data_IF_241231830792
#
_entry.id   IF_241231830792
#
_cell.length_a   1.000
_cell.length_b   1.000
_cell.length_c   1.000
_cell.angle_alpha   90.00
_cell.angle_beta   90.00
_cell.angle_gamma   90.00
#
_symmetry.space_group_name_H-M   'P 1'
#
loop_
_entity.id
_entity.type
_entity.pdbx_description
1 polymer ?
#
# COMPACT_ATOMS: atom_id res chain seq x y z
N UNK A 1 18.39 -23.57 30.24
CA UNK A 1 18.31 -23.58 29.47
C UNK A 1 17.73 -22.58 29.30
N UNK A 2 17.99 -22.28 28.98
CA UNK A 2 17.04 -21.46 28.40
C UNK A 2 17.43 -20.97 27.92
N UNK A 3 17.00 -21.25 27.54
CA UNK A 3 16.64 -20.90 26.75
C UNK A 3 16.89 -19.80 25.80
N UNK A 4 16.53 -19.86 25.11
CA UNK A 4 16.68 -19.08 24.25
C UNK A 4 16.16 -18.17 23.92
N UNK A 5 16.56 -18.00 23.68
CA UNK A 5 15.89 -17.20 23.35
C UNK A 5 15.93 -16.92 22.36
N UNK A 6 15.84 -16.34 21.67
CA UNK A 6 15.78 -15.20 20.74
C UNK A 6 15.89 -14.75 20.48
N UNK A 7 15.70 -14.15 20.36
CA UNK A 7 15.29 -13.51 19.83
C UNK A 7 15.99 -13.22 19.34
N UNK A 8 15.93 -13.19 19.00
CA UNK A 8 16.08 -12.46 18.25
C UNK A 8 15.67 -12.37 17.19
N UNK A 9 16.02 -12.32 17.09
CA UNK A 9 15.15 -11.53 16.65
C UNK A 9 16.10 -11.22 15.46
N UNK A 10 15.49 -11.14 15.00
CA UNK A 10 16.09 -10.58 13.77
C UNK A 10 15.88 -9.29 13.66
N UNK A 11 16.01 -8.90 13.65
CA UNK A 11 15.93 -8.09 12.71
C UNK A 11 16.43 -7.92 12.10
N UNK A 12 16.35 -8.19 11.44
CA UNK A 12 16.88 -8.20 10.41
C UNK A 12 15.99 -7.50 9.51
N UNK A 13 14.85 -7.53 9.42
CA UNK A 13 13.93 -7.00 8.28
C UNK A 13 12.87 -6.75 8.41
N UNK A 14 13.53 -4.99 7.97
CA UNK A 14 12.16 -4.62 8.65
C UNK A 14 10.91 -4.77 7.50
N UNK A 15 9.68 -4.35 8.41
CA UNK A 15 9.04 -5.07 7.75
C UNK A 15 8.34 -3.64 7.18
N UNK A 16 7.51 -3.77 6.11
CA UNK A 16 6.67 -2.21 5.42
C UNK A 16 5.47 -1.86 6.54
N UNK A 17 5.26 -0.49 6.49
CA UNK A 17 4.76 -0.12 7.31
C UNK A 17 3.48 -0.11 6.25
N UNK A 18 2.29 -0.23 6.73
CA UNK A 18 1.16 -0.24 5.98
C UNK A 18 0.27 1.23 6.10
N UNK A 19 -0.41 1.91 5.07
CA UNK A 19 -1.01 3.22 5.83
C UNK A 19 -2.70 2.74 4.61
N UNK A 20 -3.58 3.14 4.94
CA UNK A 20 -4.76 3.44 4.47
C UNK A 20 -5.02 4.52 3.84
N UNK A 21 -5.33 4.90 2.98
CA UNK A 21 -5.68 6.30 2.48
C UNK A 21 -6.83 6.62 1.74
N UNK A 22 -7.98 6.97 1.91
CA UNK A 22 -9.02 7.16 1.66
C UNK A 22 -8.98 8.20 0.28
N UNK A 23 -10.00 8.31 -0.30
CA UNK A 23 -10.48 8.82 -1.83
C UNK A 23 -11.52 8.82 -2.30
N UNK A 24 -11.52 9.55 -3.56
CA UNK A 24 -12.88 9.56 -4.34
C UNK A 24 -12.23 10.22 -6.06
N UNK A 25 -12.57 8.85 -6.58
CA UNK A 25 -11.93 9.34 -8.18
C UNK A 25 -13.33 9.34 -8.79
N UNK A 26 -13.36 9.73 -9.73
CA UNK A 26 -15.09 9.39 -10.52
C UNK A 26 -16.15 9.10 -9.82
N UNK A 27 -16.31 10.04 -8.97
CA UNK A 27 -17.54 9.50 -8.09
C UNK A 27 -17.55 8.62 -7.12
N UNK A 28 -16.22 8.09 -7.12
CA UNK A 28 -16.00 6.72 -6.53
C UNK A 28 -15.72 5.95 -4.96
N UNK A 29 -15.92 5.98 -4.05
CA UNK A 29 -15.14 6.19 -3.00
C UNK A 29 -14.16 4.80 -3.10
N UNK A 30 -13.07 4.86 -2.81
CA UNK A 30 -12.15 3.95 -2.33
C UNK A 30 -11.22 4.16 -1.26
N UNK A 31 -10.48 2.76 -0.64
CA UNK A 31 -9.05 3.24 0.32
C UNK A 31 -8.43 2.25 -0.28
N UNK A 32 -7.04 2.87 -0.44
CA UNK A 32 -6.10 2.39 -0.97
C UNK A 32 -5.20 2.28 0.18
N UNK A 33 -4.51 0.66 0.22
CA UNK A 33 -3.45 0.44 1.35
C UNK A 33 -1.96 0.49 0.43
N UNK A 34 -1.74 1.54 1.05
CA UNK A 34 -0.16 1.51 0.55
C UNK A 34 0.86 1.23 1.70
N UNK A 35 1.99 0.35 0.98
CA UNK A 35 2.99 0.01 1.91
C UNK A 35 4.40 0.57 1.42
N UNK A 36 5.74 0.62 2.59
CA UNK A 36 6.33 1.44 2.31
C UNK A 36 7.41 0.96 3.77
N UNK A 37 8.58 1.03 2.89
CA UNK A 37 9.59 0.66 4.32
C UNK A 37 10.39 1.55 4.69
N UNK A 38 10.74 1.56 5.55
CA UNK A 38 10.99 2.69 6.16
C UNK A 38 12.15 3.81 5.36
N UNK A 39 12.87 3.05 5.03
CA UNK A 39 13.89 3.96 4.09
C UNK A 39 14.02 3.42 2.50
N UNK A 40 12.97 2.83 2.18
CA UNK A 40 12.17 2.82 0.91
C UNK A 40 11.54 3.41 0.23
N UNK A 41 11.11 3.25 -1.08
CA UNK A 41 9.82 3.60 -1.83
C UNK A 41 8.82 2.86 -1.43
N UNK A 42 7.55 3.75 -1.95
CA UNK A 42 5.67 3.22 -1.85
C UNK A 42 5.40 2.24 -2.50
N UNK A 43 4.60 1.59 -2.17
CA UNK A 43 4.18 0.87 -3.20
C UNK A 43 2.76 0.69 -2.93
N UNK A 44 1.63 0.15 -3.83
CA UNK A 44 0.00 0.20 -3.55
C UNK A 44 0.16 -1.61 -3.45
N UNK A 45 -0.63 -1.62 -2.53
CA UNK A 45 -0.45 -3.37 -2.12
C UNK A 45 -2.02 -3.83 -3.06
N UNK A 46 -3.01 -2.70 -2.28
CA UNK A 46 -4.16 -3.11 -2.74
C UNK A 46 -5.45 -1.89 -2.94
N UNK A 47 -5.94 -1.83 -3.31
CA UNK A 47 -7.36 -0.48 -3.35
C UNK A 47 -8.52 -1.31 -3.25
N UNK A 48 -9.17 -1.06 -2.32
CA UNK A 48 -10.73 -1.24 -2.50
C UNK A 48 -11.54 0.03 -2.92
N UNK A 49 -12.65 -1.00 -3.80
CA UNK A 49 -13.20 0.54 -4.08
C UNK A 49 -14.71 0.00 -4.12
N UNK A 50 -15.65 1.07 -3.60
CA UNK A 50 -17.24 0.42 -3.54
C UNK A 50 -17.77 -0.26 -4.53
N UNK A 51 -18.33 -1.07 -3.83
CA UNK A 51 -18.71 -1.64 -5.73
C UNK A 51 -18.28 -2.48 -6.70
N UNK A 52 -17.07 -2.67 -6.39
CA UNK A 52 -16.01 -3.15 -6.84
C UNK A 52 -14.95 -4.54 -6.56
N UNK A 53 -14.42 -5.79 -6.95
CA UNK A 53 -13.68 -6.41 -6.29
C UNK A 53 -12.24 -5.81 -6.08
N UNK A 54 -11.84 -5.86 -5.19
CA UNK A 54 -10.43 -5.59 -5.04
C UNK A 54 -9.45 -5.28 -6.26
N UNK A 55 -8.53 -4.53 -6.48
CA UNK A 55 -7.43 -3.73 -7.39
C UNK A 55 -6.50 -4.05 -6.35
N UNK A 56 -5.71 -5.04 -7.26
CA UNK A 56 -4.30 -5.21 -7.11
C UNK A 56 -2.99 -3.97 -7.38
N UNK A 57 -2.48 -3.82 -6.84
CA UNK A 57 -0.94 -2.76 -7.37
C UNK A 57 -0.30 -4.62 -7.81
N UNK A 58 0.97 -2.84 -8.85
CA UNK A 58 1.56 -3.80 -9.52
C UNK A 58 2.62 -3.44 -8.86
N UNK A 59 4.27 -3.97 -9.63
CA UNK A 59 5.13 -4.35 -9.44
C UNK A 59 6.08 -2.77 -9.20
N UNK A 60 5.29 -1.67 -9.80
CA UNK A 60 5.77 -0.49 -9.43
C UNK A 60 5.76 0.21 -8.28
N UNK A 61 6.98 1.26 -7.71
CA UNK A 61 7.60 1.87 -6.87
C UNK A 61 7.06 3.39 -7.17
N UNK A 62 6.97 4.24 -6.07
CA UNK A 62 6.71 5.51 -6.06
C UNK A 62 7.54 5.66 -5.07
N UNK A 63 8.89 7.46 -5.34
CA UNK A 63 9.32 7.63 -4.37
C UNK A 63 8.79 8.38 -3.27
N UNK A 64 7.42 8.96 -3.23
CA UNK A 64 7.30 9.68 -2.62
C UNK A 64 5.93 9.66 -2.02
N UNK A 65 4.70 9.13 -1.01
CA UNK A 65 3.67 9.16 -0.43
C UNK A 65 2.91 9.51 -1.58
N UNK A 66 3.27 11.05 -1.68
CA UNK A 66 2.16 11.55 -2.91
C UNK A 66 2.43 11.20 -3.96
N UNK A 67 3.24 10.67 -4.85
CA UNK A 67 3.14 10.11 -5.97
C UNK A 67 2.46 8.43 -6.28
N UNK A 68 2.44 7.54 -5.15
CA UNK A 68 1.78 6.56 -4.82
C UNK A 68 0.35 6.76 -4.56
N UNK A 69 -0.21 8.00 -3.86
CA UNK A 69 -1.39 8.30 -3.84
C UNK A 69 -1.97 8.64 -5.12
N UNK A 70 -1.09 9.31 -5.65
CA UNK A 70 -1.88 9.70 -6.82
C UNK A 70 -2.02 8.85 -7.98
N UNK A 71 -0.84 7.60 -7.67
CA UNK A 71 -1.21 6.44 -8.68
C UNK A 71 -2.64 5.67 -8.39
N UNK A 72 -2.64 5.67 -7.55
CA UNK A 72 -3.71 4.83 -6.90
C UNK A 72 -5.24 5.43 -7.08
N UNK A 73 -5.33 6.69 -6.94
CA UNK A 73 -6.19 7.64 -7.53
C UNK A 73 -6.66 7.26 -9.26
N UNK A 74 -5.44 7.44 -9.75
CA UNK A 74 -5.63 7.39 -11.15
C UNK A 74 -6.01 5.81 -11.08
N UNK A 75 -5.45 4.71 -10.78
CA UNK A 75 -5.82 3.37 -11.22
C UNK A 75 -7.65 3.20 -10.82
N UNK A 76 -8.35 3.92 -10.30
CA UNK A 76 -9.91 3.83 -9.85
C UNK A 76 -10.48 5.03 -10.69
N UNK A 77 -9.54 5.94 -10.90
CA UNK A 77 -10.35 7.10 -12.21
C UNK A 77 -10.66 6.38 -13.48
N UNK A 78 -9.84 5.40 -14.01
CA UNK A 78 -9.20 4.73 -15.05
C UNK A 78 -10.72 3.17 -14.92
N UNK A 79 -10.77 3.19 -14.46
CA UNK A 79 -12.32 2.13 -13.70
C UNK A 79 -13.46 2.92 -14.78
N UNK A 80 -13.72 3.66 -14.66
CA UNK A 80 -14.60 4.61 -14.60
C UNK A 80 -14.93 4.58 -16.27
N UNK A 81 -14.69 3.66 -16.96
CA UNK A 81 -15.03 3.80 -18.41
C UNK A 81 -16.43 2.88 -19.08
#
# INVERSE_FOLDING_TARGET
MNPEIPEEVPEEEPEPIEEYVPGVANGRNYMARLCHLPDGPWYIDVVHVESLPPLHGSDRTWPTREEAVQAADKMVADLAH
#
